data_IF_478129358112
#
_entry.id   IF_478129358112
#
_cell.length_a   1.000
_cell.length_b   1.000
_cell.length_c   1.000
_cell.angle_alpha   90.00
_cell.angle_beta   90.00
_cell.angle_gamma   90.00
#
_symmetry.space_group_name_H-M   'P 1'
#
loop_
_entity.id
_entity.type
_entity.pdbx_description
1 polymer ?
#
# COMPACT_ATOMS: atom_id res chain seq x y z
N UNK A 1 23.72 12.56 -1.47
CA UNK A 1 23.25 11.40 -1.78
C UNK A 1 24.52 10.53 -1.39
N UNK A 2 24.78 9.43 -0.45
CA UNK A 2 26.02 8.82 -0.11
C UNK A 2 26.15 8.05 -1.05
N UNK A 3 27.63 7.93 -1.49
CA UNK A 3 28.21 7.00 -2.81
C UNK A 3 28.47 5.83 -1.72
N UNK A 4 29.28 5.65 -0.22
CA UNK A 4 29.34 4.68 0.54
C UNK A 4 28.76 4.51 1.72
N UNK A 5 28.71 3.27 2.04
CA UNK A 5 27.98 3.08 3.14
C UNK A 5 26.20 2.95 3.31
N UNK A 6 25.76 2.69 4.24
CA UNK A 6 24.17 2.35 4.50
C UNK A 6 23.74 4.12 4.87
N UNK A 7 22.70 4.21 4.84
CA UNK A 7 21.76 5.48 4.93
C UNK A 7 20.83 4.71 6.42
N UNK A 8 21.43 5.64 7.53
CA UNK A 8 20.29 5.02 8.49
C UNK A 8 18.76 4.89 8.31
N UNK A 9 18.34 4.22 8.96
CA UNK A 9 16.22 4.25 8.52
C UNK A 9 15.72 5.00 9.68
N UNK A 10 15.31 5.76 9.17
CA UNK A 10 14.84 6.98 10.76
C UNK A 10 13.76 6.11 11.23
N UNK A 11 13.84 6.31 12.64
CA UNK A 11 12.38 5.80 13.33
C UNK A 11 11.35 6.19 13.02
N UNK A 12 9.78 5.76 13.15
CA UNK A 12 8.50 6.42 12.95
C UNK A 12 8.12 6.04 13.85
N UNK A 13 7.73 7.15 14.45
CA UNK A 13 6.70 6.99 15.93
C UNK A 13 5.41 6.42 15.84
N UNK A 14 5.00 5.38 16.18
CA UNK A 14 3.13 5.31 16.44
C UNK A 14 2.57 6.64 16.63
N UNK A 15 1.45 6.11 15.83
CA UNK A 15 0.28 7.35 16.10
C UNK A 15 0.18 7.91 17.44
N UNK A 16 -0.56 9.15 18.16
CA UNK A 16 -0.72 9.06 19.25
C UNK A 16 -2.41 8.32 19.37
N UNK A 17 -3.30 8.44 18.56
CA UNK A 17 -4.64 8.03 18.73
C UNK A 17 -4.42 6.70 18.61
N UNK A 18 -4.34 5.91 17.55
CA UNK A 18 -3.97 4.35 17.49
C UNK A 18 -2.89 3.89 18.15
N UNK A 19 -2.14 4.32 18.72
CA UNK A 19 -0.67 3.34 18.96
C UNK A 19 -0.01 2.60 17.96
N UNK A 20 -0.15 2.89 16.54
CA UNK A 20 0.23 2.04 15.43
C UNK A 20 1.45 2.84 14.60
N UNK A 21 1.93 2.11 13.97
CA UNK A 21 3.12 2.45 13.15
C UNK A 21 2.57 2.64 11.77
N UNK A 22 1.80 1.90 11.38
CA UNK A 22 0.84 1.36 10.14
C UNK A 22 0.10 2.90 9.82
N UNK A 23 -0.43 3.42 11.18
CA UNK A 23 -1.48 4.75 10.69
C UNK A 23 -0.60 5.45 10.51
N UNK A 24 0.72 6.02 11.30
CA UNK A 24 1.73 6.82 11.29
C UNK A 24 2.01 6.87 9.48
N UNK A 25 2.21 5.44 8.68
CA UNK A 25 2.91 5.42 7.49
C UNK A 25 1.91 5.88 6.53
N UNK A 26 0.63 5.22 6.68
CA UNK A 26 -0.73 6.00 5.76
C UNK A 26 -0.70 7.16 5.79
N UNK A 27 -0.77 8.18 7.55
CA UNK A 27 -0.55 9.67 7.73
C UNK A 27 0.69 10.20 6.18
N UNK A 28 1.77 9.47 6.52
CA UNK A 28 2.91 10.04 5.59
C UNK A 28 2.63 10.18 4.26
N UNK A 29 1.94 8.96 4.50
CA UNK A 29 1.56 8.68 2.53
C UNK A 29 0.32 9.40 2.24
N UNK A 30 -0.63 9.80 2.61
CA UNK A 30 -1.53 10.37 2.26
C UNK A 30 -1.00 11.82 1.90
N UNK A 31 -0.10 12.68 3.22
CA UNK A 31 0.83 13.56 3.17
C UNK A 31 0.62 14.82 2.05
N UNK A 32 0.77 15.69 1.73
CA UNK A 32 0.66 16.55 0.61
C UNK A 32 1.37 17.70 1.19
N UNK A 33 2.41 18.42 0.60
CA UNK A 33 3.18 19.60 0.57
C UNK A 33 3.68 19.78 2.39
N UNK A 34 3.95 18.77 2.79
CA UNK A 34 4.21 18.70 4.27
C UNK A 34 3.23 19.04 5.14
N UNK A 35 1.93 18.64 4.91
CA UNK A 35 0.85 19.71 5.43
C UNK A 35 0.44 18.01 6.40
N UNK A 36 1.14 17.82 7.26
CA UNK A 36 0.38 16.58 7.96
C UNK A 36 -0.57 16.88 8.75
N UNK A 37 -0.88 18.05 9.64
CA UNK A 37 -1.93 17.58 10.24
C UNK A 37 -3.00 17.76 9.87
N UNK A 38 -3.20 18.39 8.49
CA UNK A 38 -4.28 17.91 7.39
C UNK A 38 -4.83 16.47 6.83
N UNK A 39 -3.26 15.90 6.70
CA UNK A 39 -3.48 14.31 6.47
C UNK A 39 -3.99 13.30 7.93
N UNK A 40 -3.62 13.91 8.87
CA UNK A 40 -4.00 12.93 10.59
C UNK A 40 -5.66 13.32 10.70
N UNK A 41 -5.61 14.86 10.42
CA UNK A 41 -7.45 14.67 10.19
C UNK A 41 -8.16 13.88 8.93
N UNK A 42 -7.73 13.70 7.59
CA UNK A 42 -8.24 12.86 7.14
C UNK A 42 -8.21 11.76 6.92
N UNK A 43 -7.28 11.61 7.91
CA UNK A 43 -7.37 9.50 8.18
C UNK A 43 -8.39 9.27 9.15
N UNK A 44 -8.04 9.96 10.26
CA UNK A 44 -8.50 10.12 11.28
C UNK A 44 -10.61 10.18 11.19
N UNK A 45 -10.79 10.74 10.20
CA UNK A 45 -12.39 10.98 9.82
C UNK A 45 -12.80 9.95 9.14
N UNK A 46 -11.79 9.78 8.20
CA UNK A 46 -12.68 8.29 7.63
C UNK A 46 -12.36 6.95 8.29
N UNK A 47 -11.41 6.68 9.03
CA UNK A 47 -11.72 5.66 10.42
C UNK A 47 -12.96 5.62 10.91
N UNK A 48 -13.08 7.03 11.16
CA UNK A 48 -14.56 7.50 11.96
C UNK A 48 -15.65 7.21 10.59
N UNK A 49 -15.78 7.26 9.71
CA UNK A 49 -16.78 6.69 8.95
C UNK A 49 -16.77 5.39 8.61
N UNK A 50 -15.57 4.55 8.43
CA UNK A 50 -15.57 2.86 8.26
C UNK A 50 -15.99 2.42 9.80
N UNK A 51 -15.93 3.10 11.02
CA UNK A 51 -16.77 2.80 12.60
C UNK A 51 -18.16 2.76 12.30
N UNK A 52 -18.93 3.71 11.74
CA UNK A 52 -19.81 4.51 11.24
C UNK A 52 -20.67 3.36 10.45
N UNK A 53 -20.25 2.69 9.24
CA UNK A 53 -20.77 2.16 8.12
C UNK A 53 -20.57 0.46 8.45
N UNK A 54 -19.78 0.16 9.13
CA UNK A 54 -19.45 -1.23 9.34
C UNK A 54 -19.83 -1.78 10.75
N UNK A 55 -19.37 -0.62 12.08
CA UNK A 55 -19.01 -0.68 12.88
C UNK A 55 -18.53 -1.97 13.85
N UNK A 56 -16.93 -2.17 12.74
CA UNK A 56 -15.64 -2.44 13.01
C UNK A 56 -15.24 -1.76 13.82
N UNK A 57 -14.09 -2.19 14.30
CA UNK A 57 -12.90 -1.54 14.96
C UNK A 57 -12.10 -0.78 13.48
N UNK A 58 -12.29 0.37 13.15
CA UNK A 58 -11.33 0.95 12.29
C UNK A 58 -9.87 0.31 12.43
N UNK A 59 -9.01 0.33 12.83
CA UNK A 59 -7.73 -0.65 12.83
C UNK A 59 -7.96 -1.59 12.62
N UNK A 60 -8.66 -2.87 12.46
CA UNK A 60 -9.03 -3.87 12.39
C UNK A 60 -9.32 -3.94 11.18
N UNK A 61 -9.82 -3.27 10.67
CA UNK A 61 -10.78 -3.11 9.12
C UNK A 61 -9.76 -2.51 8.37
N UNK A 62 -8.88 -1.52 9.05
CA UNK A 62 -7.37 -1.26 8.16
C UNK A 62 -6.46 -1.99 7.91
N UNK A 63 -6.16 -2.77 9.00
CA UNK A 63 -4.72 -3.99 9.22
C UNK A 63 -5.59 -5.08 7.82
N UNK A 64 -6.91 -5.37 7.94
CA UNK A 64 -7.70 -6.48 7.22
C UNK A 64 -6.95 -5.94 5.67
N UNK A 65 -7.35 -4.85 5.14
CA UNK A 65 -7.64 -3.91 3.97
C UNK A 65 -6.34 -4.39 3.37
N UNK A 66 -4.98 -4.37 4.51
CA UNK A 66 -3.12 -3.62 3.87
C UNK A 66 -3.33 -6.20 3.94
N UNK A 67 -3.53 -6.23 4.36
CA UNK A 67 -3.81 -7.93 4.30
C UNK A 67 -4.31 -8.64 3.03
N UNK A 68 -4.91 -7.80 2.37
CA UNK A 68 -5.73 -8.07 1.10
C UNK A 68 -5.18 -7.40 0.11
N UNK A 69 -4.45 -5.99 -0.04
CA UNK A 69 -4.18 -5.12 -0.79
C UNK A 69 -2.46 -5.73 -0.91
N UNK A 70 -1.21 -6.32 0.13
CA UNK A 70 -0.37 -6.57 0.34
C UNK A 70 0.03 -7.93 -1.03
N UNK A 71 1.24 -7.82 -1.94
CA UNK A 71 1.29 -8.34 -3.08
C UNK A 71 2.62 -9.40 -2.18
N UNK A 72 2.60 -10.79 -2.89
CA UNK A 72 3.20 -11.88 -2.61
C UNK A 72 4.82 -11.45 -3.84
N UNK A 73 4.19 -11.53 -4.99
CA UNK A 73 5.35 -11.21 -6.04
C UNK A 73 5.19 -10.00 -6.71
N UNK A 74 6.36 -9.67 -7.17
CA UNK A 74 6.57 -8.50 -8.33
C UNK A 74 7.25 -9.20 -9.50
N UNK A 75 7.37 -8.25 -10.62
CA UNK A 75 8.00 -8.39 -11.71
C UNK A 75 9.21 -7.46 -12.06
N UNK A 76 10.15 -7.90 -12.08
CA UNK A 76 11.42 -7.27 -12.11
C UNK A 76 12.02 -7.00 -13.59
N UNK A 77 12.20 -6.40 -13.97
CA UNK A 77 12.95 -6.31 -15.58
C UNK A 77 14.27 -6.60 -15.15
N UNK A 78 14.90 -7.76 -15.95
CA UNK A 78 16.19 -8.16 -16.20
C UNK A 78 16.93 -8.14 -17.69
N UNK A 79 18.22 -7.61 -17.86
CA UNK A 79 18.65 -7.99 -18.85
C UNK A 79 19.69 -8.86 -19.28
N UNK A 80 19.39 -9.71 -19.82
CA UNK A 80 20.05 -10.82 -19.99
C UNK A 80 20.40 -11.12 -22.19
N UNK A 81 21.57 -10.97 -22.26
CA UNK A 81 22.10 -11.27 -23.47
C UNK A 81 21.45 -10.35 -24.17
N UNK A 82 21.47 -9.10 -24.11
CA UNK A 82 21.22 -7.96 -25.00
C UNK A 82 19.02 -7.98 -25.27
N UNK A 83 18.43 -8.65 -24.27
CA UNK A 83 17.11 -8.74 -24.24
C UNK A 83 16.54 -8.52 -23.02
N UNK A 84 15.42 -7.83 -22.53
CA UNK A 84 15.16 -7.48 -21.93
C UNK A 84 13.61 -8.40 -21.49
N UNK A 85 13.97 -9.22 -19.93
CA UNK A 85 12.90 -10.01 -19.56
C UNK A 85 12.38 -9.48 -18.25
N UNK A 86 11.15 -9.67 -17.99
CA UNK A 86 10.06 -10.10 -16.86
C UNK A 86 10.58 -10.96 -16.01
N UNK A 87 11.55 -10.66 -15.04
CA UNK A 87 11.39 -12.25 -13.67
C UNK A 87 10.60 -12.01 -12.81
N UNK A 88 9.72 -12.69 -12.78
CA UNK A 88 8.59 -12.80 -11.14
C UNK A 88 10.13 -12.86 -9.81
N UNK A 89 9.60 -12.19 -9.07
CA UNK A 89 10.72 -12.30 -7.61
C UNK A 89 9.53 -12.62 -6.43
N UNK A 90 9.92 -12.86 -5.14
CA UNK A 90 9.22 -12.61 -4.18
C UNK A 90 9.25 -11.29 -3.41
N UNK A 91 8.50 -10.57 -2.76
CA UNK A 91 8.07 -9.20 -2.25
C UNK A 91 8.54 -9.21 -0.72
N UNK A 92 9.88 -8.70 -0.71
CA UNK A 92 10.35 -8.62 0.96
C UNK A 92 9.01 -7.81 1.97
N UNK A 93 9.00 -8.44 3.16
CA UNK A 93 7.87 -7.96 3.83
C UNK A 93 7.61 -6.51 4.28
N UNK A 94 8.68 -5.69 4.03
CA UNK A 94 8.79 -4.43 4.63
C UNK A 94 8.46 -3.41 2.97
N UNK A 95 8.85 -4.08 1.97
CA UNK A 95 8.40 -3.48 0.48
C UNK A 95 6.73 -3.61 0.46
N UNK A 96 6.73 -5.43 0.63
CA UNK A 96 5.06 -5.52 0.89
C UNK A 96 4.08 -4.30 1.44
N UNK A 97 4.70 -4.05 2.46
CA UNK A 97 3.61 -2.98 3.59
C UNK A 97 3.71 -1.40 2.56
N UNK A 98 5.03 -1.20 1.85
CA UNK A 98 4.87 -0.11 1.27
C UNK A 98 4.42 0.26 -0.07
N UNK A 99 4.23 -1.04 -0.95
CA UNK A 99 3.36 -1.10 -1.91
C UNK A 99 2.14 -0.96 -1.98
N UNK A 100 1.27 -2.10 -0.79
CA UNK A 100 0.22 -1.82 -0.20
C UNK A 100 -0.22 0.13 0.13
N UNK A 101 0.50 0.42 1.14
CA UNK A 101 0.23 1.56 1.08
C UNK A 101 0.11 2.64 0.25
N UNK A 102 0.91 2.53 -0.70
CA UNK A 102 1.21 3.30 -1.56
C UNK A 102 -0.19 3.26 -2.66
N UNK A 103 -1.14 2.04 -3.32
CA UNK A 103 -1.67 1.63 -4.19
C UNK A 103 -2.98 2.02 -3.50
N UNK A 104 -3.09 2.00 -2.00
CA UNK A 104 -4.10 2.43 -1.04
C UNK A 104 -4.60 4.14 -1.49
N UNK A 105 -3.84 4.57 -1.23
CA UNK A 105 -3.39 6.18 -1.36
C UNK A 105 -3.81 6.61 -3.10
N UNK A 106 -2.79 6.04 -3.28
CA UNK A 106 -3.31 6.49 -5.32
C UNK A 106 -4.45 5.72 -5.90
N UNK A 107 -4.85 4.73 -5.35
CA UNK A 107 -6.09 4.52 -5.85
C UNK A 107 -7.42 4.79 -5.13
N UNK A 108 -7.61 5.29 -3.72
CA UNK A 108 -8.42 6.38 -2.86
C UNK A 108 -8.18 7.36 -3.36
N UNK A 109 -7.47 7.75 -4.30
CA UNK A 109 -6.94 9.53 -4.71
C UNK A 109 -7.83 9.63 -6.30
N UNK A 110 -8.15 8.29 -7.31
CA UNK A 110 -8.87 8.20 -8.09
C UNK A 110 -9.88 7.83 -8.33
N UNK A 111 -10.65 7.71 -6.52
CA UNK A 111 -12.16 7.44 -6.84
C UNK A 111 -13.07 8.88 -6.80
N UNK A 112 -14.53 8.54 -6.94
CA UNK A 112 -15.51 9.74 -7.67
C UNK A 112 -16.12 10.32 -6.48
N UNK A 113 -15.40 9.81 -5.18
CA UNK A 113 -16.10 10.17 -3.89
C UNK A 113 -15.75 12.06 -3.79
N UNK A 114 -16.57 12.67 -3.30
CA UNK A 114 -16.24 14.07 -3.17
C UNK A 114 -15.03 14.46 -2.39
N UNK A 115 -14.92 13.62 -0.98
CA UNK A 115 -13.67 14.12 -0.22
C UNK A 115 -12.27 12.90 0.32
N UNK A 116 -11.27 13.56 0.13
CA UNK A 116 -10.47 12.55 0.47
C UNK A 116 -10.88 11.45 1.66
N UNK A 117 -11.38 11.83 2.75
CA UNK A 117 -12.00 11.13 3.52
C UNK A 117 -12.63 9.56 3.10
N UNK A 118 -13.62 10.08 2.11
CA UNK A 118 -14.78 9.38 1.90
C UNK A 118 -14.33 8.20 0.46
N UNK A 119 -13.39 9.09 0.37
CA UNK A 119 -12.74 8.11 -1.16
C UNK A 119 -11.34 7.41 -0.14
N UNK A 120 -10.85 7.39 0.78
CA UNK A 120 -9.85 6.51 1.19
C UNK A 120 -10.94 5.65 2.42
N UNK A 121 -11.85 5.89 2.89
CA UNK A 121 -12.98 5.00 3.82
C UNK A 121 -13.20 3.97 2.90
N UNK A 122 -13.71 4.31 1.59
CA UNK A 122 -14.77 3.64 0.55
C UNK A 122 -13.66 2.38 0.25
N UNK A 123 -12.29 2.92 -0.15
CA UNK A 123 -11.41 1.88 -0.60
C UNK A 123 -10.62 0.78 0.24
N UNK A 124 -10.73 1.44 1.79
CA UNK A 124 -10.27 0.45 2.47
C UNK A 124 -11.63 -0.19 3.19
N UNK A 125 -13.03 0.21 2.94
CA UNK A 125 -13.95 -0.77 3.07
C UNK A 125 -14.06 -2.07 1.99
N UNK A 126 -13.70 -1.45 0.85
CA UNK A 126 -13.69 -2.34 -0.72
C UNK A 126 -12.62 -3.28 -0.26
N UNK A 127 -11.76 -3.17 0.19
CA UNK A 127 -10.46 -3.63 -0.12
C UNK A 127 -10.66 -5.07 1.77
N UNK A 128 -11.40 -4.95 2.47
CA UNK A 128 -11.32 -5.35 3.38
C UNK A 128 -12.38 -6.47 2.72
N UNK A 129 -13.82 -6.65 1.85
CA UNK A 129 -14.07 -7.28 1.12
C UNK A 129 -13.43 -8.14 -0.25
N UNK A 130 -11.91 -7.85 -0.29
CA UNK A 130 -11.40 -8.10 -1.33
C UNK A 130 -11.70 -7.56 -2.98
N UNK A 131 -12.53 -6.65 -2.83
CA UNK A 131 -12.69 -5.52 -3.64
C UNK A 131 -11.77 -4.07 -4.03
N UNK A 132 -11.98 -3.29 -5.06
CA UNK A 132 -11.68 -2.48 -5.37
C UNK A 132 -10.46 -2.59 -5.87
N UNK A 133 -10.40 -1.01 -6.59
CA UNK A 133 -8.72 -0.86 -6.86
C UNK A 133 -7.75 -0.91 -6.69
N UNK A 134 -7.49 -1.09 -5.68
CA UNK A 134 -5.96 -1.57 -5.02
C UNK A 134 -5.32 -2.86 -4.94
N UNK A 135 -6.24 -3.90 -4.17
CA UNK A 135 -7.19 -5.11 -4.50
C UNK A 135 -7.13 -5.90 -5.86
N UNK A 136 -7.20 -5.00 -6.71
CA UNK A 136 -7.31 -5.54 -8.24
C UNK A 136 -5.73 -5.20 -8.96
N UNK A 137 -4.86 -4.22 -8.00
CA UNK A 137 -3.94 -3.92 -8.58
C UNK A 137 -2.81 -4.69 -8.13
N UNK A 138 -3.08 -5.37 -7.04
CA UNK A 138 -2.22 -6.82 -6.14
C UNK A 138 -2.81 -7.99 -7.24
N UNK A 139 -3.79 -7.88 -7.95
CA UNK A 139 -4.25 -9.12 -8.99
C UNK A 139 -3.62 -9.15 -10.19
N UNK A 140 -3.46 -8.06 -10.81
CA UNK A 140 -3.04 -7.82 -12.07
C UNK A 140 -1.40 -8.09 -12.10
N UNK A 141 -0.61 -7.73 -10.91
CA UNK A 141 0.21 -8.21 -10.39
C UNK A 141 1.11 -9.57 -10.47
N UNK A 142 0.22 -10.14 -9.54
CA UNK A 142 0.30 -12.06 -9.33
C UNK A 142 0.22 -12.16 -10.91
N UNK A 143 -0.65 -11.83 -11.73
CA UNK A 143 -1.07 -12.47 -13.11
C UNK A 143 -0.30 -12.33 -13.84
N UNK A 144 0.59 -11.26 -14.04
CA UNK A 144 1.86 -10.91 -14.56
C UNK A 144 3.22 -11.66 -14.19
N UNK A 145 3.04 -11.84 -12.68
CA UNK A 145 4.18 -12.58 -12.35
C UNK A 145 3.77 -13.99 -12.75
N UNK A 146 2.59 -14.52 -13.12
CA UNK A 146 2.12 -15.83 -13.64
C UNK A 146 2.86 -16.15 -14.96
N UNK A 147 2.38 -15.48 -15.65
CA UNK A 147 2.09 -15.22 -16.95
C UNK A 147 3.75 -15.06 -17.60
N UNK A 148 4.76 -14.79 -16.45
CA UNK A 148 6.34 -14.70 -16.65
C UNK A 148 6.57 -15.20 -15.56
N UNK A 149 6.40 -16.93 -15.64
CA UNK A 149 6.76 -17.96 -14.33
C UNK A 149 7.59 -18.72 -15.48
N UNK A 150 8.05 -18.70 -16.70
CA UNK A 150 8.97 -19.24 -17.69
C UNK A 150 10.07 -18.60 -17.14
N UNK A 151 10.82 -16.80 -16.67
CA UNK A 151 11.96 -16.51 -17.04
C UNK A 151 12.57 -16.91 -15.33
N UNK A 152 11.95 -17.25 -14.33
CA UNK A 152 12.14 -17.47 -13.06
C UNK A 152 13.78 -18.00 -12.69
N UNK A 153 13.87 -18.30 -13.51
CA UNK A 153 15.67 -19.15 -13.26
C UNK A 153 16.33 -18.30 -13.83
N UNK A 154 16.21 -16.81 -14.09
CA UNK A 154 17.04 -15.42 -14.47
C UNK A 154 16.89 -14.82 -12.82
N UNK A 155 16.27 -15.51 -12.00
CA UNK A 155 16.19 -15.14 -10.77
C UNK A 155 17.98 -15.09 -10.37
N UNK A 156 18.34 -14.18 -10.18
CA UNK A 156 19.95 -13.88 -9.11
C UNK A 156 20.24 -12.41 -8.51
#
# INVERSE_FOLDING_TARGET
MPRRGNVPKREILPDPVYNSVLVTKLINGVMLDGKKGVAQKVVYDAFDIIKEKTGKEPLDAFTEAMNNIMPALEVKARRVGGATYQVPIEVRPARRQTLALRWLVDYSRKRSEKTMKERLAGEIMDACNNLGAAVKKREDMHKNAEANKAFAHFRW
#
